data_IF_170857465706
#
_entry.id   IF_170857465706
#
_cell.length_a   1.000
_cell.length_b   1.000
_cell.length_c   1.000
_cell.angle_alpha   90.00
_cell.angle_beta   90.00
_cell.angle_gamma   90.00
#
_symmetry.space_group_name_H-M   'P 1'
#
loop_
_entity.id
_entity.type
_entity.pdbx_description
1 polymer ?
#
# COMPACT_ATOMS: atom_id res chain seq x y z
N UNK A 1 -11.89 17.72 29.17
CA UNK A 1 -11.11 19.24 29.11
C UNK A 1 -9.95 19.62 30.83
N UNK A 2 -8.93 19.51 30.16
CA UNK A 2 -7.96 19.26 31.15
C UNK A 2 -7.07 20.49 30.43
N UNK A 3 -6.98 21.76 31.14
CA UNK A 3 -6.03 22.57 30.73
C UNK A 3 -5.18 22.51 31.42
N UNK A 4 -3.62 22.53 30.53
CA UNK A 4 -2.45 22.40 30.64
C UNK A 4 -2.31 24.01 31.06
N UNK A 5 -1.29 24.36 32.08
CA UNK A 5 -0.12 25.76 32.50
C UNK A 5 0.88 25.80 32.04
N UNK A 6 1.03 26.24 31.10
CA UNK A 6 2.37 27.15 30.88
C UNK A 6 3.17 28.08 31.34
N UNK A 7 4.00 27.88 32.71
CA UNK A 7 4.09 29.02 33.22
C UNK A 7 5.65 29.40 32.38
N UNK A 8 5.39 30.59 31.76
CA UNK A 8 6.62 31.58 31.57
C UNK A 8 7.36 32.44 32.29
N UNK A 9 8.71 31.67 32.61
CA UNK A 9 9.40 32.37 33.62
C UNK A 9 9.92 33.67 33.04
N UNK A 10 10.20 34.88 33.34
CA UNK A 10 10.56 35.83 32.97
C UNK A 10 11.64 36.22 33.78
N UNK A 11 13.26 35.98 33.28
CA UNK A 11 14.16 36.15 33.61
C UNK A 11 14.96 37.88 33.44
N UNK A 12 14.95 38.61 34.13
CA UNK A 12 15.05 40.01 34.35
C UNK A 12 16.98 40.47 33.09
N UNK A 13 17.12 40.56 32.41
CA UNK A 13 18.10 40.64 31.67
C UNK A 13 18.41 42.41 32.10
N UNK A 14 19.26 42.37 33.20
CA UNK A 14 20.70 43.28 33.36
C UNK A 14 21.67 44.06 32.24
N UNK A 15 21.60 45.26 32.02
CA UNK A 15 21.94 45.76 31.01
C UNK A 15 23.59 45.94 31.55
N UNK A 16 24.16 45.84 31.09
CA UNK A 16 25.56 46.03 31.51
C UNK A 16 26.16 46.92 30.23
N UNK A 17 26.60 48.61 30.02
CA UNK A 17 26.91 48.88 28.86
C UNK A 17 28.49 48.78 29.14
N UNK A 18 29.36 48.27 27.90
CA UNK A 18 30.87 48.02 27.97
C UNK A 18 31.14 48.80 27.21
N UNK A 19 32.25 49.97 27.12
CA UNK A 19 32.58 50.64 25.56
C UNK A 19 33.17 49.47 24.83
N UNK A 20 32.67 49.98 23.58
CA UNK A 20 33.38 48.62 22.57
C UNK A 20 34.72 49.82 22.56
N UNK A 21 35.84 48.72 22.92
CA UNK A 21 37.14 49.04 21.83
C UNK A 21 37.14 48.23 20.83
N UNK A 22 37.34 48.71 19.46
CA UNK A 22 37.78 47.75 18.03
C UNK A 22 38.58 47.72 17.85
N UNK A 23 39.15 46.54 18.62
CA UNK A 23 40.06 45.46 18.18
C UNK A 23 39.47 44.52 17.09
N UNK A 24 39.94 44.53 15.49
CA UNK A 24 39.49 43.55 14.96
C UNK A 24 39.94 42.38 15.29
N UNK A 25 39.12 41.53 15.95
CA UNK A 25 39.26 39.77 16.13
C UNK A 25 40.05 39.15 15.00
N UNK A 26 41.15 38.71 14.98
CA UNK A 26 41.65 37.58 14.03
C UNK A 26 40.67 37.15 13.17
N UNK A 27 40.58 36.85 11.96
CA UNK A 27 39.75 36.51 11.12
C UNK A 27 39.73 34.91 11.92
N UNK A 28 39.23 33.83 12.10
CA UNK A 28 39.15 32.11 12.52
C UNK A 28 39.64 31.58 11.45
N UNK A 29 40.36 30.86 11.91
CA UNK A 29 41.19 30.31 10.82
C UNK A 29 40.19 29.14 9.93
N UNK A 30 40.52 29.40 8.29
CA UNK A 30 39.18 28.81 7.64
C UNK A 30 39.49 27.27 7.79
N UNK A 31 38.44 26.57 8.24
CA UNK A 31 38.90 25.56 8.32
C UNK A 31 39.07 24.66 7.17
N UNK A 32 40.37 23.14 7.41
CA UNK A 32 40.90 22.77 6.36
C UNK A 32 39.65 22.31 5.15
N UNK A 33 40.48 22.69 3.90
CA UNK A 33 39.76 22.18 2.92
C UNK A 33 40.51 20.85 2.41
N UNK A 34 39.91 19.84 2.16
CA UNK A 34 40.46 18.98 0.92
C UNK A 34 39.75 18.83 -0.52
N UNK A 35 40.76 18.38 -1.43
CA UNK A 35 40.28 18.56 -3.08
C UNK A 35 40.10 16.75 -2.67
N UNK A 36 38.26 16.58 -3.44
CA UNK A 36 37.87 14.96 -3.88
C UNK A 36 38.90 14.72 -5.06
N UNK A 37 39.42 13.89 -5.16
CA UNK A 37 40.07 12.42 -5.62
C UNK A 37 39.17 11.92 -6.70
N UNK A 38 38.37 11.11 -5.22
CA UNK A 38 37.08 10.43 -5.97
C UNK A 38 36.00 10.50 -5.02
N UNK A 39 34.46 10.45 -6.05
CA UNK A 39 33.60 9.32 -5.30
C UNK A 39 33.11 8.62 -5.66
N UNK A 40 32.78 7.67 -4.30
CA UNK A 40 31.86 6.34 -4.74
C UNK A 40 31.06 6.43 -3.76
N UNK A 41 30.05 5.57 -4.44
CA UNK A 41 28.90 5.40 -3.61
C UNK A 41 28.55 3.74 -3.24
N UNK A 42 28.30 3.05 -2.06
CA UNK A 42 27.95 2.19 -1.79
C UNK A 42 26.36 1.80 -1.09
N UNK A 43 25.89 0.54 -1.22
CA UNK A 43 24.19 0.42 -0.54
C UNK A 43 23.11 0.72 -1.34
N UNK A 44 23.01 1.52 -2.56
CA UNK A 44 22.19 1.66 -3.52
C UNK A 44 22.26 0.34 -4.27
N UNK A 45 21.05 -0.11 -4.43
CA UNK A 45 20.78 -1.11 -5.86
C UNK A 45 19.52 -0.64 -6.68
N UNK A 46 18.98 0.33 -6.64
CA UNK A 46 17.82 0.77 -7.78
C UNK A 46 18.11 2.23 -7.91
N UNK A 47 18.94 2.77 -7.59
CA UNK A 47 19.58 4.55 -8.00
C UNK A 47 21.05 4.40 -8.71
N UNK A 48 21.43 4.42 -9.24
CA UNK A 48 22.27 4.78 -10.37
C UNK A 48 23.45 5.41 -9.26
N UNK A 49 24.59 5.10 -8.94
CA UNK A 49 25.49 5.70 -8.05
C UNK A 49 26.30 6.92 -8.79
N UNK A 50 26.20 7.31 -10.01
CA UNK A 50 26.58 8.51 -10.60
C UNK A 50 25.20 9.66 -10.72
N UNK A 51 24.23 9.20 -10.55
CA UNK A 51 23.09 10.31 -10.40
C UNK A 51 22.86 10.57 -8.80
N UNK A 52 23.34 9.49 -8.02
CA UNK A 52 23.30 10.04 -6.28
C UNK A 52 24.41 10.85 -6.32
N UNK A 53 25.36 10.76 -6.85
CA UNK A 53 26.90 11.28 -7.00
C UNK A 53 26.18 12.94 -7.45
N UNK A 54 25.43 12.53 -8.43
CA UNK A 54 25.03 14.48 -8.79
C UNK A 54 24.24 15.37 -7.52
N UNK A 55 22.77 14.67 -7.81
CA UNK A 55 22.29 14.87 -6.78
C UNK A 55 22.75 15.59 -5.31
N UNK A 56 23.95 14.49 -5.05
CA UNK A 56 24.88 15.38 -3.26
C UNK A 56 25.04 16.83 -4.18
N UNK A 57 25.82 17.18 -5.01
CA UNK A 57 25.94 18.76 -5.18
C UNK A 57 27.34 18.53 -5.56
N UNK A 58 28.07 17.29 -5.50
CA UNK A 58 29.75 17.14 -5.32
C UNK A 58 30.09 16.30 -6.75
N UNK A 59 31.56 16.65 -7.41
CA UNK A 59 32.30 16.26 -8.09
C UNK A 59 33.61 16.23 -7.46
N UNK A 60 34.60 14.99 -8.71
CA UNK A 60 35.86 14.90 -8.26
C UNK A 60 36.46 16.20 -8.75
N UNK A 61 37.79 16.94 -8.03
CA UNK A 61 38.04 18.02 -8.17
C UNK A 61 37.53 18.82 -7.55
N UNK A 62 36.63 19.04 -7.07
CA UNK A 62 35.78 19.89 -5.99
C UNK A 62 36.86 20.22 -4.75
N UNK A 63 37.21 21.40 -4.12
CA UNK A 63 37.81 21.63 -2.95
C UNK A 63 36.56 22.19 -1.76
N UNK A 64 36.46 20.97 -0.93
CA UNK A 64 35.62 20.79 -0.02
C UNK A 64 36.27 20.79 1.54
N UNK A 65 35.34 21.95 2.23
CA UNK A 65 35.36 21.44 3.78
C UNK A 65 34.40 20.36 4.44
N UNK A 66 34.95 19.55 5.35
CA UNK A 66 34.02 18.75 6.01
C UNK A 66 32.76 19.38 6.52
N UNK A 67 32.31 20.72 6.35
CA UNK A 67 30.56 20.97 6.59
C UNK A 67 30.06 21.00 5.26
N UNK A 68 30.92 21.38 4.25
CA UNK A 68 29.98 20.76 2.48
C UNK A 68 29.72 19.54 2.19
N UNK A 69 30.92 18.41 3.11
CA UNK A 69 30.52 17.48 2.62
C UNK A 69 29.32 17.01 3.63
N UNK A 70 29.34 17.31 4.59
CA UNK A 70 27.93 17.55 5.78
C UNK A 70 26.81 18.28 5.19
N UNK A 71 27.11 18.99 4.41
CA UNK A 71 25.48 19.19 3.79
C UNK A 71 25.02 18.82 2.38
N UNK A 72 25.96 18.20 1.65
CA UNK A 72 26.12 17.29 0.70
C UNK A 72 24.96 15.71 1.07
N UNK A 73 25.54 15.40 2.43
CA UNK A 73 25.06 14.07 2.86
C UNK A 73 23.66 14.87 3.50
N UNK A 74 23.27 15.84 4.04
CA UNK A 74 21.76 15.83 4.46
C UNK A 74 21.07 16.54 3.18
N UNK A 75 21.67 16.43 1.93
CA UNK A 75 20.75 16.71 0.83
C UNK A 75 20.42 15.70 0.00
N UNK A 76 21.53 14.51 -0.06
CA UNK A 76 20.76 13.43 -0.09
C UNK A 76 20.04 12.67 0.64
N UNK A 77 20.28 12.86 2.04
CA UNK A 77 18.96 12.19 3.21
C UNK A 77 17.43 12.96 3.08
N UNK A 78 17.87 14.31 2.58
CA UNK A 78 16.33 15.18 2.47
C UNK A 78 15.57 14.35 1.03
N UNK A 79 16.09 14.16 0.36
CA UNK A 79 15.68 13.07 -1.11
C UNK A 79 14.11 12.53 -0.78
N UNK A 80 14.32 12.00 0.71
CA UNK A 80 12.97 10.62 1.19
C UNK A 80 13.08 9.30 0.58
N UNK A 81 14.33 9.59 -0.31
CA UNK A 81 14.69 8.01 -1.19
C UNK A 81 15.86 6.84 -0.57
N UNK A 82 15.85 7.68 0.84
CA UNK A 82 17.26 6.84 1.82
C UNK A 82 16.99 7.19 3.13
N UNK A 83 16.49 5.64 3.99
CA UNK A 83 16.69 5.69 4.92
C UNK A 83 17.47 6.15 6.06
N UNK A 84 18.97 5.83 5.07
CA UNK A 84 20.24 6.26 6.12
C UNK A 84 20.99 7.02 4.81
N UNK A 85 21.79 7.70 5.64
CA UNK A 85 22.88 8.63 4.03
C UNK A 85 23.99 8.67 4.95
N UNK A 86 25.45 7.64 5.41
CA UNK A 86 26.51 8.36 6.01
C UNK A 86 27.60 8.40 4.76
N UNK A 87 28.70 9.14 5.39
CA UNK A 87 30.08 8.95 4.32
C UNK A 87 31.27 9.19 5.37
N UNK A 88 32.11 8.33 4.67
CA UNK A 88 33.41 8.45 5.21
C UNK A 88 34.03 8.42 4.21
N UNK A 89 35.65 9.43 4.19
CA UNK A 89 36.78 9.48 3.20
C UNK A 89 38.10 9.24 3.87
N UNK A 90 38.89 8.85 2.53
CA UNK A 90 40.42 8.51 3.32
C UNK A 90 41.15 9.61 2.67
N UNK A 91 41.94 10.50 3.30
CA UNK A 91 42.95 11.12 3.04
C UNK A 91 44.36 10.93 2.66
N UNK A 92 44.94 11.72 1.58
CA UNK A 92 46.07 11.18 0.77
C UNK A 92 46.74 12.72 0.78
N UNK A 93 47.64 13.24 2.19
CA UNK A 93 47.92 14.73 2.06
C UNK A 93 46.78 15.25 1.75
N UNK A 94 46.42 16.65 0.80
CA UNK A 94 45.26 17.44 0.91
C UNK A 94 44.31 16.66 -0.14
N UNK A 95 44.21 15.59 -0.65
CA UNK A 95 42.92 15.03 -1.37
C UNK A 95 42.62 14.06 -0.55
N UNK A 96 41.12 13.60 -1.07
CA UNK A 96 40.22 12.63 -0.64
C UNK A 96 39.52 11.64 -1.07
N UNK A 97 39.29 10.65 -0.90
CA UNK A 97 38.63 9.73 -1.47
C UNK A 97 37.26 9.37 -0.76
N UNK A 98 36.26 10.16 -1.05
CA UNK A 98 35.03 10.15 -0.44
C UNK A 98 34.26 9.02 -0.94
N UNK A 99 33.28 8.35 0.27
CA UNK A 99 32.53 7.51 -0.10
C UNK A 99 30.95 7.86 0.68
N UNK A 100 30.14 7.78 -0.47
CA UNK A 100 28.59 7.97 0.28
C UNK A 100 28.29 6.59 0.61
N UNK A 101 27.40 5.94 1.89
CA UNK A 101 27.09 4.85 2.18
C UNK A 101 25.60 5.00 2.83
N UNK A 102 24.73 4.85 1.68
CA UNK A 102 22.92 5.11 1.34
C UNK A 102 22.33 3.60 1.77
N UNK A 103 21.67 3.35 2.47
CA UNK A 103 20.12 2.68 2.49
C UNK A 103 19.01 3.29 2.22
N UNK A 104 18.52 2.43 0.80
CA UNK A 104 17.43 2.56 0.20
C UNK A 104 16.23 2.90 1.17
N UNK A 105 15.11 4.18 1.38
CA UNK A 105 14.06 3.93 1.53
C UNK A 105 12.58 3.53 0.77
N UNK A 106 11.94 2.60 1.30
CA UNK A 106 10.62 2.30 0.32
C UNK A 106 10.14 3.81 -0.57
N UNK A 107 10.24 3.01 -1.48
CA UNK A 107 9.00 3.95 -2.60
C UNK A 107 7.90 3.21 -3.17
N UNK A 108 6.96 3.88 -3.90
CA UNK A 108 5.68 3.89 -3.93
C UNK A 108 5.15 3.81 -5.76
N UNK A 109 4.21 3.28 -5.74
CA UNK A 109 4.05 3.44 -7.16
C UNK A 109 3.27 4.72 -7.00
N UNK A 110 2.85 5.68 -8.18
CA UNK A 110 2.26 6.61 -8.46
C UNK A 110 1.05 6.72 -9.15
N UNK A 111 -0.27 7.36 -8.76
CA UNK A 111 -0.99 7.57 -8.92
C UNK A 111 -1.62 8.71 -9.48
N UNK A 112 -1.94 9.61 -10.74
CA UNK A 112 -2.03 10.86 -11.16
C UNK A 112 -3.55 10.85 -11.28
N UNK A 113 -4.13 11.24 -9.94
CA UNK A 113 -5.75 11.02 -9.75
C UNK A 113 -6.83 11.57 -10.43
N UNK A 114 -6.71 12.96 -10.39
CA UNK A 114 -7.99 14.11 -11.45
C UNK A 114 -6.96 14.82 -12.41
N UNK A 115 -6.58 14.40 -13.62
CA UNK A 115 -5.44 14.90 -14.56
C UNK A 115 -6.03 14.43 -15.32
N UNK A 116 -7.07 15.19 -15.76
CA UNK A 116 -7.90 14.24 -17.43
C UNK A 116 -7.23 15.50 -18.47
N UNK A 117 -6.41 16.48 -18.25
CA UNK A 117 -5.60 16.70 -19.22
C UNK A 117 -4.33 16.19 -20.30
N UNK A 118 -3.83 15.19 -19.35
CA UNK A 118 -2.70 14.77 -19.44
C UNK A 118 -2.66 12.77 -19.24
N UNK A 119 -1.81 11.91 -19.80
CA UNK A 119 -1.93 10.60 -19.70
C UNK A 119 -1.36 10.26 -18.74
N UNK A 120 -1.35 9.55 -17.54
CA UNK A 120 0.28 9.07 -16.46
C UNK A 120 1.48 9.12 -17.05
N UNK A 121 1.44 8.75 -18.53
CA UNK A 121 2.40 8.53 -19.02
C UNK A 121 3.56 10.14 -19.61
N UNK A 122 2.48 10.74 -20.17
CA UNK A 122 2.72 12.65 -19.76
C UNK A 122 3.27 12.99 -18.54
N UNK A 123 2.74 12.66 -17.83
CA UNK A 123 3.43 13.34 -16.38
C UNK A 123 4.83 12.30 -15.93
N UNK A 124 4.72 11.76 -15.95
CA UNK A 124 5.92 10.69 -15.56
C UNK A 124 6.53 10.83 -16.54
N UNK A 125 6.92 11.42 -17.85
CA UNK A 125 7.81 11.46 -18.79
C UNK A 125 8.12 12.99 -17.94
N UNK A 126 7.60 14.27 -18.08
CA UNK A 126 7.85 15.36 -17.42
C UNK A 126 8.63 15.36 -16.23
N UNK A 127 8.10 14.69 -15.31
CA UNK A 127 9.06 13.96 -14.01
C UNK A 127 10.29 13.72 -14.40
N UNK A 128 10.71 12.38 -14.79
CA UNK A 128 11.77 11.84 -15.34
C UNK A 128 13.10 12.75 -16.36
N UNK A 129 12.13 13.67 -16.54
CA UNK A 129 13.36 14.71 -17.50
C UNK A 129 13.80 15.87 -16.65
N UNK A 130 13.30 16.11 -15.25
CA UNK A 130 13.78 17.18 -14.82
C UNK A 130 13.77 17.08 -12.90
N UNK A 131 13.06 15.85 -12.86
CA UNK A 131 13.46 15.20 -11.32
C UNK A 131 14.57 14.28 -11.27
N UNK A 132 15.63 14.34 -11.05
CA UNK A 132 16.84 13.24 -10.96
C UNK A 132 16.89 12.02 -10.05
N UNK A 133 16.94 10.95 -10.14
CA UNK A 133 16.91 10.10 -9.63
C UNK A 133 15.24 9.05 -9.86
N UNK A 134 14.84 9.86 -10.52
CA UNK A 134 13.44 9.94 -10.55
C UNK A 134 13.17 8.23 -11.07
N UNK A 135 12.39 7.19 -10.47
CA UNK A 135 12.88 5.73 -11.53
C UNK A 135 11.26 5.55 -11.67
N UNK A 136 10.44 5.97 -11.90
CA UNK A 136 8.98 6.03 -11.92
C UNK A 136 8.02 5.62 -10.76
N UNK A 137 8.90 5.87 -9.29
CA UNK A 137 8.13 5.67 -7.79
C UNK A 137 8.42 6.20 -7.53
N UNK A 138 7.11 7.41 -6.67
CA UNK A 138 7.44 8.46 -5.44
C UNK A 138 8.10 7.81 -4.14
N UNK A 139 8.51 8.54 -3.13
CA UNK A 139 9.44 8.67 -1.83
C UNK A 139 7.81 8.48 -0.92
N UNK A 140 7.73 8.31 0.14
CA UNK A 140 6.53 8.54 1.23
C UNK A 140 6.62 10.24 1.70
N UNK A 141 7.93 10.79 1.71
CA UNK A 141 7.88 11.87 1.88
C UNK A 141 9.69 12.63 1.52
N UNK A 142 9.84 14.02 1.54
CA UNK A 142 10.98 14.46 1.29
C UNK A 142 10.80 15.58 0.18
N UNK A 143 12.47 16.07 -0.18
CA UNK A 143 12.47 17.05 -1.36
C UNK A 143 12.04 16.75 -2.63
N UNK A 144 12.44 15.23 -2.81
CA UNK A 144 11.76 14.62 -4.34
C UNK A 144 10.46 15.03 -4.44
N UNK A 145 10.12 14.84 -3.20
CA UNK A 145 8.34 14.99 -3.88
C UNK A 145 7.82 16.29 -4.02
N UNK A 146 8.44 17.20 -3.66
CA UNK A 146 8.34 18.54 -3.30
C UNK A 146 8.61 19.17 -5.18
N UNK A 147 9.72 18.53 -5.76
CA UNK A 147 10.24 18.49 -6.84
C UNK A 147 9.36 17.92 -7.85
N UNK A 148 8.93 16.52 -7.49
CA UNK A 148 7.60 16.37 -8.76
C UNK A 148 6.52 16.93 -8.52
N UNK A 149 6.20 17.50 -7.54
CA UNK A 149 4.69 18.27 -7.26
C UNK A 149 5.37 19.48 -8.00
N UNK A 150 5.81 20.62 -7.99
CA UNK A 150 6.35 21.85 -8.76
C UNK A 150 6.44 21.42 -10.47
N UNK A 151 6.71 20.00 -10.90
CA UNK A 151 7.15 19.97 -12.27
C UNK A 151 5.59 19.66 -12.58
N UNK A 152 4.99 19.09 -11.87
CA UNK A 152 3.10 18.43 -12.24
C UNK A 152 2.72 20.12 -12.15
N UNK A 153 2.58 21.09 -10.66
CA UNK A 153 2.44 22.37 -11.68
C UNK A 153 2.58 22.88 -12.61
N UNK A 154 4.05 22.96 -13.03
CA UNK A 154 4.65 23.84 -14.03
C UNK A 154 3.81 22.92 -15.48
N UNK A 155 3.20 21.97 -15.40
CA UNK A 155 2.82 21.14 -16.57
C UNK A 155 1.33 22.10 -17.00
N UNK A 156 0.79 21.85 -15.77
CA UNK A 156 -0.89 22.89 -15.46
C UNK A 156 -0.75 24.06 -16.04
N UNK A 157 0.06 24.37 -15.36
CA UNK A 157 0.39 26.31 -15.62
C UNK A 157 0.50 26.30 -17.47
N UNK A 158 1.29 25.81 -18.00
CA UNK A 158 1.33 25.62 -19.44
C UNK A 158 0.49 25.28 -20.32
N UNK A 159 -0.83 24.42 -19.23
CA UNK A 159 -2.31 24.79 -20.28
C UNK A 159 -2.98 25.58 -19.96
N UNK A 160 -2.59 26.40 -18.71
CA UNK A 160 -3.28 27.92 -18.13
C UNK A 160 -4.12 26.84 -17.11
N UNK A 161 -4.20 25.95 -16.97
CA UNK A 161 -5.40 25.09 -15.46
C UNK A 161 -4.18 25.38 -14.39
N UNK A 162 -5.09 26.39 -14.01
CA UNK A 162 -5.01 26.74 -12.42
C UNK A 162 -5.42 25.60 -10.96
N UNK A 163 -4.44 25.41 -10.22
CA UNK A 163 -5.29 24.48 -8.96
C UNK A 163 -3.64 24.57 -8.15
N UNK A 164 -3.72 23.83 -7.08
CA UNK A 164 -2.52 23.70 -6.48
C UNK A 164 -2.21 22.04 -6.57
N UNK A 165 -1.51 21.11 -6.29
CA UNK A 165 -1.02 20.10 -6.58
C UNK A 165 -0.40 19.49 -4.99
N UNK A 166 -1.32 18.26 -4.61
CA UNK A 166 -1.56 17.61 -3.12
C UNK A 166 -1.30 16.31 -3.51
N UNK A 167 -0.20 15.89 -2.85
CA UNK A 167 -0.01 14.32 -3.17
C UNK A 167 -0.24 13.49 -1.67
N UNK A 168 -0.65 12.20 -1.40
CA UNK A 168 -0.87 11.51 -0.07
C UNK A 168 -0.34 10.65 -0.52
N UNK A 169 -0.25 9.29 0.45
CA UNK A 169 0.17 7.64 0.85
C UNK A 169 -1.31 7.33 0.86
N UNK A 170 -1.33 6.67 -0.17
CA UNK A 170 -3.44 5.40 0.23
C UNK A 170 -2.87 4.15 0.04
N UNK A 171 -3.48 3.04 -0.08
CA UNK A 171 -4.44 1.97 0.13
C UNK A 171 -3.93 1.86 -1.45
N UNK A 172 -3.26 0.90 -2.71
CA UNK A 172 -4.25 0.62 -3.36
C UNK A 172 -5.04 0.58 -3.64
N UNK A 173 -5.99 0.33 -5.01
CA UNK A 173 -7.56 0.30 -5.59
C UNK A 173 -7.62 -1.15 -5.43
N UNK A 174 -6.50 -1.87 -5.65
CA UNK A 174 -6.55 -3.12 -5.57
C UNK A 174 -6.74 -3.96 -4.39
N UNK A 175 -6.82 -3.38 -3.24
CA UNK A 175 -6.23 -3.26 -1.73
C UNK A 175 -4.98 -3.62 -1.45
N UNK A 176 -4.29 -3.90 -2.41
CA UNK A 176 -2.63 -4.21 -2.16
C UNK A 176 -1.38 -3.53 -2.23
N UNK A 177 -0.81 -3.33 -1.22
CA UNK A 177 0.24 -2.09 -1.01
C UNK A 177 -0.21 -1.20 -0.81
N UNK A 178 0.51 0.27 -1.23
CA UNK A 178 0.30 1.54 -1.16
C UNK A 178 0.78 2.12 -2.50
N UNK A 179 0.52 3.70 -2.60
CA UNK A 179 0.40 4.06 -3.74
C UNK A 179 0.63 5.70 -3.16
N UNK A 180 1.54 6.36 -3.51
CA UNK A 180 1.29 7.87 -3.79
C UNK A 180 0.48 8.36 -5.12
N UNK A 181 -0.51 9.06 -3.96
CA UNK A 181 -1.47 9.71 -5.08
C UNK A 181 -1.05 11.44 -5.08
N UNK A 182 -1.05 11.61 -6.62
CA UNK A 182 -0.77 13.24 -7.12
C UNK A 182 -2.37 13.92 -7.35
N UNK A 183 -3.37 14.62 -7.10
CA UNK A 183 -4.24 15.13 -7.03
C UNK A 183 -4.07 16.59 -7.25
N UNK A 184 -5.01 17.35 -8.28
CA UNK A 184 -5.12 18.71 -8.39
C UNK A 184 -6.54 18.87 -7.50
N UNK A 185 -6.20 20.29 -6.66
CA UNK A 185 -6.92 21.15 -5.65
C UNK A 185 -7.75 22.46 -6.70
N UNK A 186 -8.39 23.03 -6.57
CA UNK A 186 -9.36 23.76 -6.87
C UNK A 186 -9.32 23.83 -7.80
N UNK A 187 -9.88 22.82 -9.02
CA UNK A 187 -10.95 22.41 -10.07
C UNK A 187 -11.85 21.49 -9.55
N UNK A 188 -13.07 21.57 -10.41
CA UNK A 188 -14.43 21.09 -10.29
C UNK A 188 -14.79 20.22 -11.54
N UNK A 189 -14.50 18.78 -11.34
CA UNK A 189 -14.41 18.21 -12.69
C UNK A 189 -15.28 17.00 -11.95
N UNK A 190 -16.35 17.32 -13.04
CA UNK A 190 -17.56 15.57 -12.45
C UNK A 190 -17.88 15.01 -13.47
N UNK A 191 -17.70 13.44 -13.07
CA UNK A 191 -17.92 12.81 -14.41
C UNK A 191 -19.74 12.96 -15.30
N UNK A 192 -19.82 13.01 -16.19
CA UNK A 192 -20.95 13.39 -16.91
C UNK A 192 -21.47 12.20 -17.02
N UNK A 193 -20.62 10.76 -18.32
CA UNK A 193 -21.18 9.79 -18.60
C UNK A 193 -19.65 8.64 -19.01
N UNK A 194 -19.87 7.37 -18.46
CA UNK A 194 -18.84 6.24 -18.20
C UNK A 194 -19.27 5.20 -19.59
N UNK A 195 -18.62 5.12 -20.31
CA UNK A 195 -19.00 4.10 -21.46
C UNK A 195 -18.25 2.86 -21.04
N UNK A 196 -18.43 1.54 -21.66
CA UNK A 196 -17.34 0.65 -21.93
C UNK A 196 -16.98 0.11 -23.26
N UNK A 197 -15.57 0.00 -23.53
CA UNK A 197 -15.30 -0.35 -25.08
C UNK A 197 -15.94 -1.33 -25.53
N UNK A 198 -16.39 -2.36 -24.52
CA UNK A 198 -16.94 -3.43 -25.24
C UNK A 198 -18.55 -4.24 -24.48
N UNK A 199 -19.36 -4.92 -25.45
CA UNK A 199 -20.36 -5.34 -24.94
C UNK A 199 -20.65 -5.84 -24.17
N UNK A 200 -20.30 -6.77 -23.17
CA UNK A 200 -20.15 -7.68 -22.28
C UNK A 200 -20.74 -6.81 -21.17
N UNK A 201 -20.01 -5.67 -20.92
CA UNK A 201 -19.84 -4.40 -20.00
C UNK A 201 -20.86 -3.50 -20.13
N UNK A 202 -21.07 -3.30 -21.58
CA UNK A 202 -22.27 -2.58 -22.25
C UNK A 202 -23.51 -3.04 -21.72
N UNK A 203 -23.88 -4.53 -22.21
CA UNK A 203 -25.36 -4.73 -21.91
C UNK A 203 -25.58 -5.30 -20.58
N UNK A 204 -24.58 -4.87 -19.61
CA UNK A 204 -24.62 -5.59 -18.41
C UNK A 204 -25.56 -4.67 -17.48
N UNK A 205 -27.12 -4.99 -17.06
CA UNK A 205 -28.04 -4.21 -16.34
C UNK A 205 -27.05 -3.94 -14.84
N UNK A 206 -26.31 -5.24 -14.35
CA UNK A 206 -25.91 -4.92 -12.91
C UNK A 206 -24.56 -3.74 -12.63
N UNK A 207 -23.97 -3.96 -14.25
CA UNK A 207 -22.46 -2.72 -13.99
C UNK A 207 -23.78 -0.94 -14.89
N UNK A 208 -24.45 -1.29 -15.53
CA UNK A 208 -25.31 0.29 -15.09
C UNK A 208 -25.56 0.57 -14.16
N UNK A 209 -26.47 -0.21 -13.12
CA UNK A 209 -26.68 0.43 -12.15
C UNK A 209 -25.53 0.55 -11.11
N UNK A 210 -24.48 -0.11 -11.55
CA UNK A 210 -23.03 0.48 -10.15
C UNK A 210 -22.46 1.66 -10.79
N UNK A 211 -22.88 2.49 -12.10
CA UNK A 211 -22.44 3.31 -12.57
C UNK A 211 -22.52 4.72 -12.14
N UNK A 212 -23.95 4.46 -11.32
CA UNK A 212 -24.25 6.11 -10.34
C UNK A 212 -23.30 6.10 -9.32
N UNK A 213 -22.50 5.08 -9.22
CA UNK A 213 -21.52 5.11 -7.78
C UNK A 213 -20.58 5.97 -8.61
N UNK A 214 -19.78 6.53 -9.56
CA UNK A 214 -19.33 7.34 -9.81
C UNK A 214 -19.63 8.52 -11.15
N UNK A 215 -20.49 8.26 -12.13
CA UNK A 215 -21.42 9.05 -12.29
C UNK A 215 -21.99 10.21 -11.55
N UNK A 216 -21.53 11.06 -11.99
CA UNK A 216 -22.43 12.44 -11.12
C UNK A 216 -20.71 13.27 -9.76
N UNK A 217 -20.18 12.29 -9.81
CA UNK A 217 -19.46 12.27 -8.45
C UNK A 217 -17.91 13.00 -9.27
N UNK A 218 -17.03 14.06 -7.99
CA UNK A 218 -16.15 14.21 -8.88
C UNK A 218 -15.29 13.23 -9.40
N UNK A 219 -14.92 13.50 -10.47
CA UNK A 219 -13.65 12.90 -11.34
C UNK A 219 -12.46 12.84 -10.55
N UNK A 220 -12.02 11.34 -10.46
CA UNK A 220 -11.01 10.56 -10.00
C UNK A 220 -10.26 9.12 -10.41
N UNK A 221 -9.58 8.97 -10.67
CA UNK A 221 -9.12 7.94 -11.39
C UNK A 221 -8.89 6.80 -10.80
N UNK A 222 -8.21 7.15 -9.72
CA UNK A 222 -8.41 6.30 -8.27
C UNK A 222 -9.63 4.81 -8.24
N UNK A 223 -11.10 6.73 -7.95
CA UNK A 223 -12.52 5.67 -7.92
C UNK A 223 -12.85 4.80 -8.81
N UNK A 224 -12.37 5.56 -10.21
CA UNK A 224 -12.82 4.66 -11.36
C UNK A 224 -11.43 3.27 -11.21
N UNK A 225 -11.01 3.00 -10.79
CA UNK A 225 -9.50 1.89 -10.31
C UNK A 225 -10.25 1.29 -9.28
N UNK A 226 -11.18 1.49 -8.22
CA UNK A 226 -12.02 1.08 -7.34
C UNK A 226 -13.02 0.64 -7.93
N UNK A 227 -13.82 1.04 -8.88
CA UNK A 227 -15.16 0.62 -9.60
C UNK A 227 -14.87 -0.44 -10.27
N UNK A 228 -13.71 -0.37 -11.27
CA UNK A 228 -13.24 -1.17 -12.23
C UNK A 228 -13.05 -2.59 -11.39
N UNK A 229 -12.39 -2.84 -10.05
CA UNK A 229 -11.55 -4.00 -9.27
C UNK A 229 -13.02 -4.81 -8.69
N UNK A 230 -14.20 -3.56 -8.00
CA UNK A 230 -14.92 -3.95 -7.37
C UNK A 230 -16.28 -4.58 -8.46
N UNK A 231 -16.45 -4.12 -9.74
CA UNK A 231 -17.23 -4.49 -10.58
C UNK A 231 -17.29 -5.04 -12.02
N UNK A 232 -16.16 -4.43 -12.59
CA UNK A 232 -15.72 -4.51 -14.03
C UNK A 232 -15.26 -6.00 -13.84
N UNK A 233 -14.26 -6.33 -13.06
CA UNK A 233 -13.14 -7.53 -13.38
C UNK A 233 -14.05 -8.82 -12.83
N UNK A 234 -14.49 -8.42 -12.02
CA UNK A 234 -15.85 -9.20 -11.22
C UNK A 234 -16.54 -9.69 -12.24
N UNK A 235 -17.10 -8.78 -13.43
CA UNK A 235 -17.89 -9.22 -14.36
C UNK A 235 -17.18 -10.27 -15.21
N UNK A 236 -16.08 -10.21 -15.68
CA UNK A 236 -15.56 -10.71 -16.62
C UNK A 236 -15.10 -12.16 -15.97
N UNK A 237 -14.56 -12.13 -15.10
CA UNK A 237 -13.72 -13.35 -14.02
C UNK A 237 -15.04 -14.22 -14.23
N UNK A 238 -16.23 -13.65 -13.43
CA UNK A 238 -17.62 -14.56 -13.54
C UNK A 238 -17.80 -15.33 -14.83
N UNK A 239 -17.98 -14.52 -15.66
CA UNK A 239 -17.94 -15.36 -17.46
C UNK A 239 -17.23 -16.26 -18.14
N UNK A 240 -15.51 -16.56 -16.87
CA UNK A 240 -15.02 -17.45 -17.76
C UNK A 240 -13.63 -16.23 -18.09
N UNK A 241 -13.76 -14.87 -18.67
CA UNK A 241 -12.71 -13.96 -19.22
C UNK A 241 -11.26 -13.86 -17.83
N UNK A 242 -11.30 -14.68 -17.79
CA UNK A 242 -9.94 -14.75 -16.75
C UNK A 242 -8.65 -14.10 -16.80
N UNK A 243 -8.20 -13.51 -18.12
CA UNK A 243 -7.51 -12.52 -18.95
C UNK A 243 -7.92 -11.55 -19.28
N UNK A 244 -8.95 -11.05 -18.89
CA UNK A 244 -9.65 -9.90 -19.42
C UNK A 244 -8.89 -8.96 -19.00
N UNK A 245 -8.67 -7.69 -20.26
CA UNK A 245 -7.42 -6.79 -19.58
C UNK A 245 -8.42 -5.45 -19.66
N UNK A 246 -8.62 -4.46 -18.65
CA UNK A 246 -9.09 -3.19 -18.78
C UNK A 246 -7.82 -2.30 -18.74
N UNK A 247 -7.81 -1.54 -19.59
CA UNK A 247 -6.91 -0.74 -20.17
C UNK A 247 -7.44 0.85 -19.46
N UNK A 248 -6.18 1.52 -19.15
CA UNK A 248 -6.16 2.63 -18.80
C UNK A 248 -7.45 3.98 -19.14
N UNK A 249 -8.39 4.30 -18.29
CA UNK A 249 -9.27 4.85 -18.44
C UNK A 249 -8.84 6.07 -19.60
N UNK A 250 -9.80 6.14 -21.04
CA UNK A 250 -9.72 7.35 -21.55
C UNK A 250 -10.58 8.87 -21.07
N UNK A 251 -10.29 9.80 -21.21
CA UNK A 251 -10.93 10.88 -20.93
C UNK A 251 -11.19 12.15 -21.95
N UNK A 252 -12.52 12.87 -21.77
CA UNK A 252 -12.80 13.38 -22.44
C UNK A 252 -13.20 14.55 -21.90
N UNK A 253 -13.11 15.98 -21.96
CA UNK A 253 -13.17 16.93 -20.73
C UNK A 253 -14.45 18.13 -22.06
N UNK A 254 -15.54 18.01 -21.33
CA UNK A 254 -16.61 19.24 -21.72
C UNK A 254 -16.59 20.17 -21.13
N UNK A 255 -15.41 21.19 -21.39
CA UNK A 255 -15.69 22.62 -20.51
C UNK A 255 -16.68 23.07 -20.25
N UNK A 256 -17.21 23.92 -19.05
CA UNK A 256 -18.93 24.78 -18.54
C UNK A 256 -18.36 25.96 -19.12
N UNK A 257 -19.05 25.82 -19.94
CA UNK A 257 -19.06 27.52 -21.04
C UNK A 257 -19.27 29.08 -19.92
N UNK A 258 -20.12 28.27 -19.33
CA UNK A 258 -20.31 29.71 -17.70
C UNK A 258 -19.18 29.75 -16.99
N UNK A 259 -18.70 28.82 -16.35
CA UNK A 259 -17.14 28.14 -15.52
C UNK A 259 -16.07 28.17 -16.13
N UNK A 260 -15.13 28.54 -16.37
CA UNK A 260 -14.18 27.95 -16.72
C UNK A 260 -13.03 27.13 -15.67
N UNK A 261 -13.78 27.37 -14.41
CA UNK A 261 -13.59 25.94 -13.48
C UNK A 261 -13.78 24.80 -13.19
N UNK A 262 -15.24 24.46 -13.82
CA UNK A 262 -15.67 23.58 -14.08
C UNK A 262 -15.63 23.02 -15.08
N UNK A 263 -15.94 21.41 -15.29
CA UNK A 263 -15.84 20.93 -16.37
C UNK A 263 -16.90 19.38 -16.27
N UNK A 264 -16.88 18.77 -17.32
CA UNK A 264 -17.88 17.98 -17.24
C UNK A 264 -16.76 16.67 -17.92
N UNK A 265 -16.62 15.52 -17.52
CA UNK A 265 -15.64 14.35 -17.64
C UNK A 265 -16.74 13.70 -18.29
N UNK A 266 -16.17 12.93 -19.62
CA UNK A 266 -16.79 11.52 -19.81
C UNK A 266 -15.82 10.53 -20.04
N UNK A 267 -15.71 9.34 -19.49
CA UNK A 267 -15.33 8.67 -19.31
C UNK A 267 -15.60 7.23 -20.55
N UNK A 268 -14.34 6.76 -21.30
CA UNK A 268 -14.62 5.60 -21.86
C UNK A 268 -13.02 4.40 -20.96
N UNK A 269 -13.83 3.10 -20.63
CA UNK A 269 -13.02 1.97 -19.87
C UNK A 269 -12.83 1.12 -21.28
N UNK A 270 -11.83 0.95 -21.85
CA UNK A 270 -11.80 0.17 -22.83
C UNK A 270 -11.40 -1.05 -21.96
N UNK A 271 -11.97 -2.18 -22.60
CA UNK A 271 -11.74 -3.57 -22.57
C UNK A 271 -11.31 -4.76 -23.94
N UNK A 272 -10.77 -5.71 -23.03
CA UNK A 272 -9.92 -6.51 -24.12
C UNK A 272 -10.42 -7.87 -23.56
N UNK A 273 -11.60 -8.22 -23.76
CA UNK A 273 -11.80 -9.63 -22.54
C UNK A 273 -10.87 -10.71 -22.92
N UNK A 274 -10.23 -10.65 -24.02
CA UNK A 274 -9.79 -12.24 -24.13
C UNK A 274 -10.59 -13.64 -24.14
N UNK A 275 -10.11 -14.87 -24.29
CA UNK A 275 -10.88 -16.18 -24.42
C UNK A 275 -11.57 -16.52 -23.50
N UNK A 276 -13.07 -16.80 -23.35
CA UNK A 276 -13.80 -17.53 -21.87
C UNK A 276 -13.22 -19.05 -21.65
N UNK A 277 -12.84 -18.93 -20.79
CA UNK A 277 -12.34 -20.20 -20.14
C UNK A 277 -13.06 -21.33 -19.87
N UNK A 278 -13.44 -22.76 -19.61
CA UNK A 278 -13.88 -23.43 -19.30
C UNK A 278 -13.15 -24.43 -18.37
N UNK A 279 -13.51 -24.69 -16.80
CA UNK A 279 -12.83 -25.25 -16.02
C UNK A 279 -12.75 -26.94 -16.54
N UNK A 280 -11.35 -26.97 -15.85
CA UNK A 280 -10.71 -28.66 -16.33
C UNK A 280 -10.45 -29.45 -15.16
N UNK A 281 -10.57 -28.70 -13.83
CA UNK A 281 -9.67 -29.29 -12.73
C UNK A 281 -8.68 -28.94 -12.17
N UNK A 282 -8.55 -29.44 -10.81
CA UNK A 282 -7.24 -29.44 -10.14
C UNK A 282 -6.33 -30.48 -9.37
N UNK A 283 -5.11 -29.63 -9.05
CA UNK A 283 -4.02 -31.51 -9.02
C UNK A 283 -3.53 -30.73 -7.49
N UNK A 284 -3.73 -31.48 -6.44
CA UNK A 284 -2.85 -31.37 -5.30
C UNK A 284 -1.61 -31.76 -5.35
N UNK A 285 -0.48 -30.68 -4.58
CA UNK A 285 0.75 -31.05 -4.29
C UNK A 285 1.14 -30.95 -2.43
N UNK A 286 1.81 -30.95 -2.05
CA UNK A 286 2.27 -31.23 -0.49
C UNK A 286 1.28 -31.68 0.75
N UNK A 287 0.03 -31.54 0.20
CA UNK A 287 -1.44 -31.95 0.99
C UNK A 287 -0.98 -33.35 1.71
N UNK A 288 0.14 -33.56 2.96
CA UNK A 288 0.14 -34.51 3.29
C UNK A 288 -0.63 -35.03 4.80
N UNK A 289 -1.64 -34.32 5.45
CA UNK A 289 -2.43 -33.99 6.50
C UNK A 289 -3.76 -34.59 5.78
N UNK A 290 -3.99 -33.38 5.08
CA UNK A 290 -5.39 -33.73 4.59
C UNK A 290 -4.92 -34.09 2.96
N UNK A 291 -5.82 -35.49 2.63
CA UNK A 291 -5.77 -36.21 1.66
C UNK A 291 -6.44 -35.32 0.30
N UNK A 292 -6.17 -35.92 -0.70
CA UNK A 292 -6.76 -35.16 -1.77
C UNK A 292 -8.23 -35.42 -2.37
N UNK A 293 -8.57 -36.01 -1.99
CA UNK A 293 -10.12 -36.66 -2.31
C UNK A 293 -11.09 -35.61 -0.80
N UNK A 294 -10.38 -35.44 0.17
CA UNK A 294 -11.13 -34.71 0.85
C UNK A 294 -11.14 -33.18 0.63
N UNK A 295 -9.96 -32.62 -0.43
CA UNK A 295 -10.13 -31.40 -0.81
C UNK A 295 -10.34 -31.45 -2.19
N UNK A 296 -10.62 -32.27 -3.20
CA UNK A 296 -11.51 -32.81 -4.50
C UNK A 296 -13.13 -32.31 -4.06
N UNK A 297 -13.58 -32.44 -2.71
CA UNK A 297 -15.02 -32.70 -2.03
C UNK A 297 -15.22 -31.24 -1.92
N UNK A 298 -14.27 -30.39 -2.00
CA UNK A 298 -14.37 -28.91 -1.80
C UNK A 298 -14.94 -28.25 -3.04
N UNK A 299 -14.16 -28.44 -3.89
CA UNK A 299 -14.36 -28.32 -5.45
C UNK A 299 -15.79 -28.30 -5.79
N UNK A 300 -16.59 -27.21 -5.95
CA UNK A 300 -18.19 -26.84 -6.75
C UNK A 300 -17.87 -27.32 -8.16
N UNK A 301 -16.67 -26.75 -8.48
CA UNK A 301 -16.84 -26.81 -10.19
C UNK A 301 -16.53 -28.03 -10.96
N UNK A 302 -17.47 -28.24 -12.21
CA UNK A 302 -17.24 -29.68 -12.30
C UNK A 302 -16.28 -28.92 -13.83
N UNK A 303 -15.32 -30.41 -14.36
CA UNK A 303 -15.23 -30.10 -15.91
C UNK A 303 -16.06 -29.99 -16.96
N UNK A 304 -15.84 -28.64 -17.84
CA UNK A 304 -16.65 -28.35 -18.33
C UNK A 304 -17.12 -26.88 -18.27
N UNK A 305 -17.67 -26.89 -16.92
CA UNK A 305 -18.38 -25.45 -16.27
C UNK A 305 -17.65 -24.50 -16.82
N UNK A 306 -18.23 -23.05 -16.75
CA UNK A 306 -17.56 -21.81 -17.32
C UNK A 306 -16.71 -21.88 -15.66
N UNK A 307 -15.27 -21.17 -16.04
CA UNK A 307 -13.97 -20.74 -15.18
C UNK A 307 -14.18 -19.93 -14.69
N UNK A 308 -15.52 -20.06 -13.68
CA UNK A 308 -16.17 -18.65 -12.97
C UNK A 308 -14.89 -18.08 -11.90
N UNK A 309 -14.11 -16.64 -12.26
CA UNK A 309 -13.28 -17.00 -11.20
C UNK A 309 -14.05 -16.42 -9.80
N UNK A 310 -14.69 -15.86 -10.00
CA UNK A 310 -15.29 -15.50 -8.46
C UNK A 310 -15.17 -16.64 -7.62
N UNK A 311 -15.91 -17.62 -8.14
CA UNK A 311 -16.01 -19.25 -7.61
C UNK A 311 -14.56 -20.18 -7.35
N UNK A 312 -13.93 -19.69 -7.97
CA UNK A 312 -12.18 -20.01 -8.11
C UNK A 312 -11.68 -19.48 -6.98
N UNK A 313 -11.80 -18.07 -6.61
CA UNK A 313 -11.13 -17.39 -5.75
C UNK A 313 -11.51 -18.04 -4.08
N UNK A 314 -13.42 -17.85 -4.21
CA UNK A 314 -13.82 -18.05 -2.91
C UNK A 314 -13.39 -19.64 -3.10
N UNK A 315 -13.27 -20.71 -3.77
CA UNK A 315 -12.49 -22.20 -3.42
C UNK A 315 -11.30 -22.24 -2.41
N UNK A 316 -10.43 -20.94 -3.20
CA UNK A 316 -9.26 -20.97 -2.59
C UNK A 316 -9.17 -20.55 -0.77
N UNK A 317 -9.87 -19.48 -0.88
CA UNK A 317 -10.47 -19.36 0.87
C UNK A 317 -10.98 -20.27 1.59
N UNK A 318 -11.71 -21.35 0.87
CA UNK A 318 -12.85 -22.44 1.73
C UNK A 318 -11.63 -23.26 2.12
N UNK A 319 -10.39 -23.78 1.07
CA UNK A 319 -9.29 -24.58 1.29
C UNK A 319 -8.59 -24.08 2.58
N UNK A 320 -8.14 -23.22 2.21
CA UNK A 320 -7.23 -22.51 3.34
C UNK A 320 -8.41 -22.58 4.98
N UNK A 321 -9.66 -21.96 5.05
CA UNK A 321 -10.59 -22.31 5.84
C UNK A 321 -10.54 -23.69 6.34
N UNK A 322 -10.37 -24.51 5.39
CA UNK A 322 -10.91 -25.87 5.55
C UNK A 322 -9.34 -26.53 6.43
N UNK A 323 -8.02 -25.89 6.13
CA UNK A 323 -6.92 -26.54 7.05
C UNK A 323 -7.02 -25.64 8.20
N UNK A 324 -7.48 -24.27 7.59
CA UNK A 324 -7.69 -23.37 9.57
C UNK A 324 -8.39 -24.24 10.69
N UNK A 325 -9.58 -24.79 9.94
CA UNK A 325 -10.40 -25.99 10.82
C UNK A 325 -9.77 -26.97 11.71
N UNK A 326 -8.70 -27.08 11.23
CA UNK A 326 -7.67 -28.79 11.76
C UNK A 326 -6.54 -28.03 12.73
N UNK A 327 -6.41 -26.61 12.55
CA UNK A 327 -5.27 -26.63 13.16
C UNK A 327 -4.15 -25.81 12.53
N UNK A 328 -4.18 -25.62 11.19
CA UNK A 328 -2.89 -25.94 10.24
C UNK A 328 -2.69 -24.40 9.65
N UNK A 329 -2.80 -23.32 10.99
CA UNK A 329 -2.57 -22.17 10.84
C UNK A 329 -1.36 -21.24 10.19
N UNK A 330 0.00 -21.99 9.99
CA UNK A 330 0.59 -21.58 9.03
C UNK A 330 0.27 -22.00 7.87
N UNK A 331 -0.45 -22.67 7.09
CA UNK A 331 -0.88 -23.14 5.97
C UNK A 331 -0.77 -22.01 5.04
N UNK A 332 -0.18 -22.31 3.74
CA UNK A 332 0.18 -21.47 2.37
C UNK A 332 -0.35 -22.31 1.32
N UNK A 333 -0.77 -21.90 0.47
CA UNK A 333 -1.47 -22.46 -0.53
C UNK A 333 -0.85 -21.29 -1.71
N UNK A 334 -0.52 -21.92 -2.84
CA UNK A 334 -0.25 -21.22 -3.93
C UNK A 334 -1.30 -21.92 -5.55
N UNK A 335 -1.92 -21.22 -5.79
CA UNK A 335 -2.27 -21.69 -6.95
C UNK A 335 -1.96 -21.76 -8.06
N UNK A 336 -1.34 -22.12 -8.88
CA UNK A 336 -0.42 -22.18 -9.81
C UNK A 336 -1.45 -22.50 -11.38
N UNK A 337 -2.04 -21.13 -12.15
CA UNK A 337 -3.15 -21.47 -13.37
C UNK A 337 -2.40 -21.94 -14.68
N UNK A 338 -2.52 -23.51 -15.21
CA UNK A 338 -2.66 -23.48 -16.52
C UNK A 338 -3.39 -23.05 -17.27
N UNK A 339 -3.09 -22.48 -18.29
CA UNK A 339 -3.95 -22.15 -19.74
C UNK A 339 -3.96 -23.16 -20.48
N UNK A 340 -4.87 -23.46 -21.12
CA UNK A 340 -4.93 -24.41 -22.89
C UNK A 340 -5.39 -23.49 -23.78
N UNK A 341 -4.79 -22.88 -24.20
CA UNK A 341 -5.73 -21.42 -25.36
C UNK A 341 -6.14 -22.07 -26.43
N UNK A 342 -5.58 -23.14 -26.70
CA UNK A 342 -6.14 -23.69 -27.76
C UNK A 342 -7.22 -24.38 -27.96
N UNK A 343 -7.76 -24.98 -26.42
CA UNK A 343 -8.81 -25.41 -26.20
C UNK A 343 -9.85 -24.54 -25.09
N UNK A 344 -9.22 -23.30 -25.18
CA UNK A 344 -10.05 -22.91 -24.08
C UNK A 344 -10.53 -23.29 -22.40
N UNK A 345 -9.27 -24.06 -21.89
CA UNK A 345 -9.39 -24.84 -21.30
C UNK A 345 -8.29 -23.95 -19.46
N UNK A 346 -8.85 -24.17 -18.73
CA UNK A 346 -8.31 -23.85 -17.63
C UNK A 346 -7.61 -25.14 -16.31
N UNK A 347 -6.71 -25.69 -16.22
CA UNK A 347 -6.67 -26.07 -14.82
C UNK A 347 -5.81 -25.70 -13.59
N UNK A 348 -6.02 -25.68 -12.86
CA UNK A 348 -4.83 -25.26 -11.46
C UNK A 348 -3.79 -26.30 -10.99
N UNK A 349 -2.70 -26.09 -10.86
CA UNK A 349 -1.61 -26.50 -10.12
C UNK A 349 -1.59 -26.14 -8.68
N UNK A 350 -1.90 -26.57 -7.59
CA UNK A 350 -2.11 -25.66 -6.05
C UNK A 350 -0.84 -26.88 -5.32
N UNK A 351 0.35 -25.92 -5.01
CA UNK A 351 0.74 -26.03 -4.02
C UNK A 351 0.51 -25.84 -2.86
N UNK A 352 0.55 -26.87 -1.57
CA UNK A 352 0.22 -27.09 -0.44
C UNK A 352 1.58 -26.84 0.34
N UNK A 353 1.61 -25.87 1.56
CA UNK A 353 2.61 -26.07 2.27
C UNK A 353 1.83 -25.98 4.10
N UNK A 354 1.37 -27.15 4.69
CA UNK A 354 0.55 -27.04 5.51
C UNK A 354 1.06 -26.25 6.59
N UNK A 355 2.49 -26.22 7.19
CA UNK A 355 3.18 -26.29 8.47
C UNK A 355 2.84 -26.76 9.70
N UNK A 356 2.69 -26.57 10.63
CA UNK A 356 2.61 -27.29 12.19
C UNK A 356 1.01 -27.15 12.34
N UNK A 357 0.59 -28.58 12.97
CA UNK A 357 -0.70 -28.44 13.28
C UNK A 357 -0.93 -28.02 14.75
N UNK A 358 -1.59 -26.79 14.87
CA UNK A 358 -1.39 -26.07 16.61
C UNK A 358 -2.83 -26.82 17.01
N UNK A 359 -2.50 -26.17 18.35
CA UNK A 359 -3.61 -27.14 19.93
C UNK A 359 -3.76 -25.39 20.25
N UNK A 360 -4.83 -25.66 21.08
CA UNK A 360 -5.38 -24.24 22.07
C UNK A 360 -4.35 -25.04 23.06
N UNK A 361 -3.55 -23.24 23.26
CA UNK A 361 -3.16 -22.69 24.31
C UNK A 361 -3.94 -22.23 25.45
N UNK A 362 -3.34 -21.71 26.13
CA UNK A 362 -4.04 -20.71 27.00
C UNK A 362 -5.28 -19.64 26.37
N UNK A 363 -6.47 -19.14 27.34
CA UNK A 363 -7.11 -18.17 27.20
C UNK A 363 -7.06 -16.81 28.17
N UNK A 364 -6.84 -15.85 27.93
CA UNK A 364 -6.76 -14.57 28.21
C UNK A 364 -7.61 -13.65 28.27
N UNK A 365 -8.52 -13.16 29.27
CA UNK A 365 -9.70 -12.71 29.02
C UNK A 365 -9.38 -11.41 30.10
N UNK A 366 -9.70 -9.96 29.67
CA UNK A 366 -9.60 -9.36 30.13
C UNK A 366 -10.61 -8.13 29.87
N UNK A 367 -10.87 -6.99 31.00
CA UNK A 367 -12.29 -6.09 30.80
C UNK A 367 -13.53 -6.79 30.93
N UNK A 368 -13.72 -7.79 31.68
CA UNK A 368 -15.02 -8.58 32.11
C UNK A 368 -15.27 -8.71 33.42
N UNK A 369 -16.50 -8.82 33.88
CA UNK A 369 -16.27 -8.81 35.83
C UNK A 369 -15.98 -10.86 35.38
N UNK A 370 -15.80 -11.38 36.61
CA UNK A 370 -15.44 -12.47 37.14
C UNK A 370 -16.85 -13.48 36.65
N UNK A 371 -17.68 -12.96 36.76
CA UNK A 371 -18.91 -13.76 36.44
C UNK A 371 -19.05 -13.69 35.03
N UNK A 372 -19.07 -12.51 34.09
CA UNK A 372 -19.09 -12.69 32.41
C UNK A 372 -17.91 -13.67 31.84
N UNK A 373 -16.64 -13.54 32.58
CA UNK A 373 -15.55 -14.04 32.36
C UNK A 373 -15.69 -15.82 32.32
N UNK A 374 -15.82 -16.30 33.53
CA UNK A 374 -16.76 -17.44 33.87
C UNK A 374 -17.92 -18.14 32.87
N UNK A 375 -18.41 -17.55 32.15
CA UNK A 375 -19.60 -17.11 31.49
C UNK A 375 -18.93 -17.62 29.78
N UNK A 376 -18.28 -16.72 29.47
CA UNK A 376 -17.45 -17.06 28.26
C UNK A 376 -16.40 -17.84 28.27
N UNK A 377 -15.49 -18.46 29.10
CA UNK A 377 -14.84 -19.84 29.33
C UNK A 377 -15.94 -21.14 29.59
N UNK A 378 -16.98 -20.83 29.56
CA UNK A 378 -18.12 -22.07 29.52
C UNK A 378 -18.75 -21.87 28.43
N UNK A 379 -18.86 -21.06 27.86
CA UNK A 379 -19.02 -21.28 26.56
C UNK A 379 -18.32 -21.55 25.52
N UNK A 380 -16.91 -21.17 25.54
CA UNK A 380 -15.98 -21.45 24.83
C UNK A 380 -15.84 -23.51 24.29
N UNK A 381 -15.53 -23.61 23.54
CA UNK A 381 -15.56 -25.10 23.43
C UNK A 381 -14.13 -25.65 22.98
N UNK A 382 -13.17 -24.42 22.55
CA UNK A 382 -12.19 -25.21 22.38
C UNK A 382 -11.27 -25.70 23.94
N UNK A 383 -11.07 -27.12 24.45
CA UNK A 383 -10.22 -26.73 25.56
C UNK A 383 -8.58 -26.85 25.30
N UNK A 384 -8.02 -26.10 26.37
CA UNK A 384 -6.39 -26.36 26.04
C UNK A 384 -6.03 -27.59 25.35
N UNK A 385 -5.12 -27.71 25.10
CA UNK A 385 -4.30 -29.03 24.15
C UNK A 385 -5.59 -29.52 23.16
N UNK A 386 -6.26 -29.23 23.13
CA UNK A 386 -7.62 -29.76 21.63
C UNK A 386 -6.65 -28.86 20.64
N UNK A 387 -6.94 -29.55 18.92
CA UNK A 387 -6.68 -28.82 18.01
C UNK A 387 -7.51 -27.45 17.69
N UNK A 388 -6.65 -26.72 17.32
CA UNK A 388 -7.90 -25.46 17.57
C UNK A 388 -7.87 -25.47 15.98
N UNK A 389 -9.21 -24.87 16.16
CA UNK A 389 -10.16 -24.73 15.11
C UNK A 389 -10.54 -23.17 14.83
N UNK A 390 -9.62 -22.55 14.01
CA UNK A 390 -10.02 -21.28 13.25
C UNK A 390 -11.19 -20.70 12.89
N UNK A 391 -11.84 -21.71 12.30
CA UNK A 391 -13.21 -21.33 11.76
C UNK A 391 -14.39 -21.33 13.06
N UNK A 392 -14.24 -22.05 13.53
CA UNK A 392 -15.05 -21.81 15.31
C UNK A 392 -14.63 -20.55 15.96
N UNK A 393 -12.99 -20.09 16.11
CA UNK A 393 -12.67 -18.90 16.53
C UNK A 393 -13.24 -18.21 16.07
N UNK A 394 -12.98 -17.36 14.75
CA UNK A 394 -14.12 -16.42 13.87
C UNK A 394 -15.41 -16.50 13.93
N UNK A 395 -16.00 -17.23 13.75
CA UNK A 395 -17.33 -17.49 14.43
C UNK A 395 -17.91 -16.54 15.89
N UNK A 396 -17.09 -17.11 17.07
CA UNK A 396 -17.29 -16.61 18.27
C UNK A 396 -16.51 -14.91 18.18
N UNK A 397 -15.96 -14.52 17.35
CA UNK A 397 -15.56 -13.04 17.13
C UNK A 397 -16.26 -12.36 16.71
N UNK A 398 -17.40 -12.65 15.86
CA UNK A 398 -18.52 -12.29 15.60
C UNK A 398 -19.37 -12.00 16.19
N UNK A 399 -19.93 -13.25 16.70
CA UNK A 399 -20.80 -12.89 18.08
C UNK A 399 -20.06 -12.39 19.05
N UNK A 400 -18.76 -12.08 20.00
CA UNK A 400 -18.40 -11.02 20.86
C UNK A 400 -18.13 -9.68 20.39
N UNK A 401 -18.41 -9.40 19.13
CA UNK A 401 -18.45 -8.07 18.58
C UNK A 401 -19.43 -7.08 19.12
N UNK A 402 -20.35 -7.47 19.79
CA UNK A 402 -21.31 -7.30 20.33
C UNK A 402 -21.60 -7.79 21.88
N UNK A 403 -22.17 -7.35 23.11
CA UNK A 403 -22.75 -7.81 24.13
C UNK A 403 -23.75 -8.80 23.30
N UNK A 404 -23.46 -10.16 23.98
CA UNK A 404 -24.28 -11.84 23.38
C UNK A 404 -24.99 -12.51 24.59
N UNK A 405 -26.42 -12.50 24.15
CA UNK A 405 -27.38 -13.25 25.22
C UNK A 405 -27.18 -14.55 25.33
N UNK A 406 -26.52 -14.84 24.23
CA UNK A 406 -26.16 -16.33 24.06
C UNK A 406 -24.89 -16.61 24.71
N UNK A 407 -23.92 -16.15 25.03
CA UNK A 407 -22.67 -15.97 25.75
C UNK A 407 -23.13 -16.10 27.09
N UNK A 408 -23.27 -14.59 27.34
CA UNK A 408 -23.66 -14.02 28.98
C UNK A 408 -25.12 -14.19 29.58
N UNK A 409 -25.82 -14.69 28.89
CA UNK A 409 -27.00 -14.40 29.66
C UNK A 409 -28.10 -13.37 30.01
N UNK A 410 -28.63 -13.16 31.17
CA UNK A 410 -28.93 -11.95 31.60
C UNK A 410 -27.67 -11.36 32.72
N UNK A 411 -26.93 -11.31 32.40
CA UNK A 411 -26.11 -10.79 33.05
C UNK A 411 -25.42 -9.15 32.40
N UNK A 412 -25.60 -8.26 33.34
CA UNK A 412 -25.23 -6.63 32.92
C UNK A 412 -23.52 -6.94 31.95
N UNK A 413 -23.34 -7.00 30.64
CA UNK A 413 -22.23 -7.07 30.21
C UNK A 413 -22.43 -5.83 29.31
N UNK A 414 -21.60 -4.59 29.17
CA UNK A 414 -21.04 -3.42 28.87
C UNK A 414 -20.08 -3.76 28.20
N UNK A 415 -19.50 -3.46 26.98
CA UNK A 415 -18.22 -2.66 26.13
C UNK A 415 -18.27 -2.51 24.83
N UNK A 416 -17.47 -1.39 24.75
CA UNK A 416 -17.69 -0.68 23.61
C UNK A 416 -16.42 -1.04 22.23
N UNK A 417 -15.46 -1.67 23.16
CA UNK A 417 -14.50 -2.15 22.16
C UNK A 417 -14.10 -3.58 21.94
N UNK A 418 -13.81 -4.38 21.42
CA UNK A 418 -13.43 -5.62 21.32
C UNK A 418 -11.82 -6.15 21.01
N UNK A 419 -11.08 -6.16 21.75
CA UNK A 419 -9.71 -6.60 21.07
C UNK A 419 -9.70 -8.18 21.11
N UNK A 420 -9.17 -8.73 20.25
CA UNK A 420 -8.91 -9.99 20.16
C UNK A 420 -7.25 -10.19 19.59
N UNK A 421 -6.57 -11.15 19.82
CA UNK A 421 -5.40 -11.35 19.46
C UNK A 421 -5.21 -13.18 19.33
N UNK A 422 -4.27 -13.85 18.88
CA UNK A 422 -3.83 -14.80 18.21
C UNK A 422 -2.41 -15.10 18.88
N UNK A 423 -1.94 -15.71 19.37
CA UNK A 423 -0.20 -15.88 19.74
C UNK A 423 -0.35 -16.78 19.78
N UNK A 424 0.32 -17.51 18.79
CA UNK A 424 1.20 -19.16 18.17
C UNK A 424 2.17 -18.83 19.33
N UNK A 425 2.68 -20.55 19.71
CA UNK A 425 3.88 -20.53 20.02
C UNK A 425 4.55 -21.60 18.76
N UNK A 426 5.27 -21.39 18.16
CA UNK A 426 5.98 -22.35 17.26
C UNK A 426 6.39 -23.47 17.81
N UNK A 427 7.58 -23.40 18.80
CA UNK A 427 7.71 -24.50 19.54
C UNK A 427 7.16 -25.42 20.49
N UNK A 428 6.01 -24.95 20.85
CA UNK A 428 4.68 -26.05 21.45
C UNK A 428 3.91 -26.79 20.47
N UNK A 429 3.53 -25.79 18.74
CA UNK A 429 2.71 -26.13 18.14
C UNK A 429 1.78 -25.57 18.98
N UNK A 430 1.07 -24.84 20.13
CA UNK A 430 0.07 -24.22 20.80
C UNK A 430 -0.50 -22.86 20.50
N UNK A 431 -1.46 -22.26 20.00
CA UNK A 431 -1.91 -20.95 20.01
C UNK A 431 -2.89 -20.06 21.21
N UNK A 432 -2.19 -19.18 21.71
CA UNK A 432 -2.90 -18.66 22.98
C UNK A 432 -4.33 -17.75 22.35
N UNK A 433 -5.06 -17.65 22.94
CA UNK A 433 -6.13 -16.48 22.54
C UNK A 433 -6.39 -15.16 23.43
N UNK A 434 -6.02 -14.18 23.52
CA UNK A 434 -5.89 -12.89 24.22
C UNK A 434 -7.60 -12.14 23.34
N UNK A 435 -8.54 -12.47 24.10
CA UNK A 435 -10.00 -11.27 24.47
C UNK A 435 -9.79 -10.70 25.50
N UNK A 436 -9.94 -9.18 24.71
CA UNK A 436 -9.76 -7.65 25.56
C UNK A 436 -11.10 -7.54 25.25
N UNK A 437 -11.97 -6.65 26.41
CA UNK A 437 -13.14 -6.11 26.20
C UNK A 437 -13.22 -4.69 26.99
N UNK A 438 -13.30 -3.52 26.12
CA UNK A 438 -13.52 -2.30 26.59
C UNK A 438 -14.33 -1.50 26.65
#
# INVERSE_FOLDING_TARGET
MKRIYIAIIVTPFLLFAALAVRGQAPAAPSPPSSTIAAIKVTGARKFPADQIIAASGLKSGDVVTAGQIQDATNRLAALGIFSAVNFRYTSNGNAINLEFQVQEAPTYPIVFDNFPWFTSAEIGDAIRNQVGLFTGEAPGDGTMIDEMTAVIENLLASQKIKGSVTHQLLTAASGDGMVMQFRIDGVQLRVQSVQFGESIATDSERLKDRVSDIKGQPYSLFAVEVFENEHVRPLYASKGFLRAQIGPPQTHLIPDMNDPKQSAVELLIPITPGPAYSWKGVSWQGNMAVQSPSLDAVVELKPGDVADGMKIEALWQKIESYYGQRGYLDMKLNAGPQFDDAAHHISYRVSISEGSQYRMGDMVITGLSVDAEKRLRQAWQIAPGQIFDDGYYELHLKILSKPSRDIFGDLPVHYNEFGHLLRPDTSRHTVDVLLDFK
#
